data_IF_486155299207
#
_entry.id   IF_486155299207
#
_cell.length_a   1.000
_cell.length_b   1.000
_cell.length_c   1.000
_cell.angle_alpha   90.00
_cell.angle_beta   90.00
_cell.angle_gamma   90.00
#
_symmetry.space_group_name_H-M   'P 1'
#
loop_
_entity.id
_entity.type
_entity.pdbx_description
1 polymer ?
#
# COMPACT_ATOMS: atom_id res chain seq x y z
N UNK A 1 23.55 13.83 -28.18
CA UNK A 1 22.32 14.66 -27.50
C UNK A 1 21.88 13.36 -26.28
N UNK A 2 23.07 13.23 -25.42
CA UNK A 2 22.29 12.66 -23.70
C UNK A 2 21.57 13.57 -22.94
N UNK A 3 20.52 13.11 -22.96
CA UNK A 3 19.65 13.79 -21.57
C UNK A 3 18.87 12.27 -21.12
N UNK A 4 19.94 11.85 -19.74
CA UNK A 4 20.06 10.93 -18.66
C UNK A 4 18.55 10.21 -18.39
N UNK A 5 18.62 9.30 -18.41
CA UNK A 5 17.63 8.17 -17.58
C UNK A 5 17.75 9.04 -16.15
N UNK A 6 16.73 8.11 -15.00
CA UNK A 6 16.58 9.09 -14.15
C UNK A 6 16.10 10.67 -13.25
N UNK A 7 14.82 10.49 -13.47
CA UNK A 7 13.88 11.02 -12.71
C UNK A 7 13.17 10.05 -11.55
N UNK A 8 14.32 9.52 -10.65
CA UNK A 8 13.96 8.88 -9.63
C UNK A 8 13.47 9.56 -8.32
N UNK A 9 12.21 10.49 -8.62
CA UNK A 9 11.18 10.76 -7.34
C UNK A 9 10.37 9.71 -6.75
N UNK A 10 11.00 8.65 -6.35
CA UNK A 10 10.74 7.51 -5.33
C UNK A 10 10.97 7.89 -3.84
N UNK A 11 10.00 8.73 -2.73
CA UNK A 11 10.15 8.75 -1.48
C UNK A 11 8.71 8.58 -1.29
N UNK A 12 8.00 6.85 -1.03
CA UNK A 12 7.49 6.56 -0.23
C UNK A 12 7.93 5.34 0.18
N UNK A 13 9.14 5.13 1.19
CA UNK A 13 9.91 3.80 1.69
C UNK A 13 10.24 3.21 0.83
N UNK A 14 11.09 3.38 0.26
CA UNK A 14 11.69 2.44 -0.63
C UNK A 14 11.29 1.17 -1.03
N UNK A 15 10.59 1.02 -1.94
CA UNK A 15 9.80 -0.31 -2.60
C UNK A 15 10.57 -1.27 -1.73
N UNK A 16 11.97 -1.49 -2.20
CA UNK A 16 12.71 -2.78 -1.57
C UNK A 16 12.01 -3.10 -0.30
N UNK A 17 12.56 -2.24 0.55
CA UNK A 17 12.44 -2.06 1.88
C UNK A 17 10.91 -2.43 2.48
N UNK A 18 9.94 -1.78 1.91
CA UNK A 18 8.24 -2.00 2.45
C UNK A 18 8.36 -3.64 1.35
N UNK A 19 8.55 -4.38 0.16
CA UNK A 19 8.52 -6.05 0.21
C UNK A 19 8.88 -6.83 1.05
N UNK A 20 10.30 -6.20 1.75
CA UNK A 20 10.96 -6.81 2.66
C UNK A 20 10.03 -7.14 3.60
N UNK A 21 10.07 -6.07 4.46
CA UNK A 21 8.45 -6.25 5.65
C UNK A 21 7.43 -6.80 4.93
N UNK A 22 6.70 -6.60 4.22
CA UNK A 22 5.54 -7.62 3.64
C UNK A 22 6.05 -9.02 3.89
N UNK A 23 7.47 -9.25 3.51
CA UNK A 23 7.48 -10.91 3.43
C UNK A 23 7.94 -11.08 4.78
N UNK A 24 8.75 -10.60 5.64
CA UNK A 24 9.11 -10.84 6.74
C UNK A 24 7.66 -11.10 7.53
N UNK A 25 6.52 -10.35 7.78
CA UNK A 25 5.25 -10.12 8.78
C UNK A 25 4.70 -11.75 7.56
N UNK A 26 4.73 -11.62 6.19
CA UNK A 26 3.86 -12.91 5.76
C UNK A 26 4.22 -14.29 6.61
N UNK A 27 5.78 -13.83 6.49
CA UNK A 27 6.23 -15.55 6.86
C UNK A 27 6.05 -15.49 8.57
N UNK A 28 5.71 -14.58 9.44
CA UNK A 28 5.90 -14.92 10.56
C UNK A 28 4.21 -15.38 10.74
N UNK A 29 3.18 -14.48 10.32
CA UNK A 29 1.93 -15.11 10.24
C UNK A 29 1.91 -16.32 9.66
N UNK A 30 2.49 -17.34 8.96
CA UNK A 30 2.87 -18.33 8.49
C UNK A 30 1.73 -18.27 6.86
N UNK A 31 1.65 -17.35 6.47
CA UNK A 31 0.75 -17.23 4.92
C UNK A 31 1.37 -17.69 4.42
N UNK A 32 0.70 -18.06 2.63
CA UNK A 32 1.16 -18.63 1.82
C UNK A 32 1.43 -17.66 0.84
N UNK A 33 2.50 -18.05 -0.18
CA UNK A 33 2.75 -17.62 -0.99
C UNK A 33 1.81 -16.26 -2.09
N UNK A 34 0.96 -17.24 -2.39
CA UNK A 34 -0.49 -16.39 -2.86
C UNK A 34 -0.48 -15.17 -2.24
N UNK A 35 -1.08 -15.58 -0.85
CA UNK A 35 -1.21 -14.67 -0.17
C UNK A 35 -0.43 -13.62 -0.14
N UNK A 36 1.25 -14.07 -0.16
CA UNK A 36 1.70 -12.60 -0.12
C UNK A 36 1.85 -12.02 -1.23
N UNK A 37 1.90 -12.58 -2.74
CA UNK A 37 1.63 -11.79 -3.94
C UNK A 37 0.30 -10.71 -4.09
N UNK A 38 -0.60 -11.42 -3.28
CA UNK A 38 -2.08 -10.61 -3.31
C UNK A 38 -1.78 -9.60 -2.65
N UNK A 39 -1.03 -9.42 -1.55
CA UNK A 39 -1.06 -8.22 -0.73
C UNK A 39 -0.25 -7.13 -0.80
N UNK A 40 0.76 -7.74 -1.55
CA UNK A 40 1.77 -7.08 -2.29
C UNK A 40 1.29 -6.41 -3.81
N UNK A 41 0.71 -6.74 -3.92
CA UNK A 41 -0.02 -6.30 -5.94
C UNK A 41 -0.96 -4.89 -4.80
N UNK A 42 -2.12 -5.45 -4.18
CA UNK A 42 -3.05 -4.26 -3.59
C UNK A 42 -2.10 -3.36 -2.53
N UNK A 43 -0.99 -3.81 -2.04
CA UNK A 43 -0.68 -2.44 -1.43
C UNK A 43 0.41 -1.70 -2.19
N UNK A 44 0.75 -2.07 -3.15
CA UNK A 44 1.72 -1.00 -3.82
C UNK A 44 0.57 -0.22 -5.04
N UNK A 45 -0.26 -0.70 -5.06
CA UNK A 45 -1.61 -0.50 -5.95
C UNK A 45 -2.08 0.64 -5.24
N UNK A 46 -2.11 0.67 -3.90
CA UNK A 46 -2.70 1.97 -2.92
C UNK A 46 -1.78 2.68 -2.60
N UNK A 47 -0.28 2.42 -2.28
CA UNK A 47 0.31 3.41 -2.28
C UNK A 47 0.63 4.64 -3.37
N UNK A 48 0.71 3.96 -4.83
CA UNK A 48 0.36 4.57 -6.07
C UNK A 48 -0.70 5.15 -6.10
N UNK A 49 -1.51 4.74 -5.76
CA UNK A 49 -3.14 6.03 -5.76
C UNK A 49 -3.09 7.07 -5.28
N UNK A 50 -2.15 6.81 -3.65
CA UNK A 50 -2.44 7.84 -2.36
C UNK A 50 -1.46 8.77 -3.18
N UNK A 51 -0.07 8.48 -3.65
CA UNK A 51 0.96 9.09 -4.15
C UNK A 51 0.70 9.89 -5.10
N UNK A 52 0.15 9.27 -6.24
CA UNK A 52 -0.14 10.31 -7.47
C UNK A 52 -1.09 11.46 -6.98
N UNK A 53 -2.21 11.11 -6.27
CA UNK A 53 -2.57 12.77 -5.49
C UNK A 53 -2.08 13.84 -4.34
N UNK A 54 -0.53 13.63 -3.28
CA UNK A 54 -0.02 14.02 -2.78
C UNK A 54 1.17 14.44 -3.62
N UNK A 55 1.08 15.61 -3.91
CA UNK A 55 2.36 16.31 -4.34
C UNK A 55 3.58 16.74 -2.97
N UNK A 56 4.81 16.05 -3.39
CA UNK A 56 5.49 16.10 -2.52
C UNK A 56 5.34 16.07 -1.13
N UNK A 57 4.64 15.96 -0.44
CA UNK A 57 4.26 16.42 1.18
C UNK A 57 4.20 15.06 1.61
N UNK A 58 5.47 13.89 1.90
CA UNK A 58 5.03 12.22 2.39
C UNK A 58 4.75 12.28 3.66
N UNK A 59 3.16 12.91 4.27
CA UNK A 59 2.95 12.59 5.53
C UNK A 59 1.69 11.92 5.81
N UNK A 60 1.44 10.79 6.13
CA UNK A 60 0.38 9.70 6.80
C UNK A 60 0.45 10.61 8.20
N UNK A 61 0.00 11.94 8.35
CA UNK A 61 -0.35 12.52 9.65
C UNK A 61 -1.01 12.19 10.81
N UNK A 62 -2.13 11.61 10.43
CA UNK A 62 -3.29 10.96 11.36
C UNK A 62 -3.61 9.92 10.47
N UNK A 63 -4.54 9.21 11.90
CA UNK A 63 -5.04 7.89 11.41
C UNK A 63 -6.49 8.29 10.64
N UNK A 64 -6.80 9.13 11.01
CA UNK A 64 -8.07 9.48 10.13
C UNK A 64 -8.11 10.00 8.64
N UNK A 65 -7.06 10.51 8.42
CA UNK A 65 -6.09 11.14 6.93
C UNK A 65 -5.98 9.60 6.09
N UNK A 66 -5.64 8.78 6.86
CA UNK A 66 -5.56 7.15 7.08
C UNK A 66 -6.34 6.51 6.03
N UNK A 67 -7.59 6.35 7.20
CA UNK A 67 -8.83 5.71 6.47
C UNK A 67 -9.93 6.38 5.45
N UNK A 68 -9.50 8.15 5.32
CA UNK A 68 -10.41 8.31 4.29
C UNK A 68 -9.48 8.10 2.94
N UNK A 69 -8.34 7.88 2.90
CA UNK A 69 -7.57 7.53 1.89
C UNK A 69 -7.77 6.02 1.58
N UNK A 70 -8.12 4.73 2.42
CA UNK A 70 -8.70 3.80 1.98
C UNK A 70 -10.23 3.62 1.73
N UNK A 71 -10.69 4.33 2.48
CA UNK A 71 -12.15 5.08 1.56
C UNK A 71 -12.41 4.81 0.73
N UNK A 72 -11.54 6.28 0.17
CA UNK A 72 -11.49 7.01 -1.48
C UNK A 72 -10.82 5.19 -2.51
N UNK A 73 -9.60 4.83 -2.06
CA UNK A 73 -9.37 3.84 -3.53
C UNK A 73 -10.16 3.27 -3.14
N UNK A 74 -11.07 2.19 -2.35
CA UNK A 74 -11.97 1.12 -2.29
C UNK A 74 -13.09 0.97 -3.41
N UNK A 75 -13.78 2.92 -3.08
CA UNK A 75 -14.91 3.37 -3.60
C UNK A 75 -13.82 3.63 -5.34
N UNK A 76 -12.69 4.05 -5.67
CA UNK A 76 -12.16 3.44 -7.13
C UNK A 76 -11.80 2.48 -7.40
N UNK A 77 -11.59 1.74 -6.61
CA UNK A 77 -11.95 0.14 -7.28
C UNK A 77 -13.34 -0.09 -7.33
N UNK A 78 -14.67 -0.10 -6.79
CA UNK A 78 -15.97 -0.18 -7.00
C UNK A 78 -16.24 0.61 -8.01
N UNK A 79 -16.18 1.92 -8.12
CA UNK A 79 -17.18 2.54 -9.23
C UNK A 79 -16.46 2.94 -10.82
N UNK A 80 -14.45 2.57 -10.47
CA UNK A 80 -13.90 2.51 -11.73
C UNK A 80 -13.55 1.90 -12.49
N UNK A 81 -12.69 0.69 -11.63
CA UNK A 81 -12.42 -0.61 -12.19
C UNK A 81 -13.52 -1.66 -12.12
N UNK A 82 -14.96 -1.60 -11.95
CA UNK A 82 -15.44 -2.48 -11.71
C UNK A 82 -15.60 -3.59 -10.87
N UNK A 83 -14.72 -4.17 -9.66
CA UNK A 83 -13.91 -5.32 -9.64
C UNK A 83 -14.96 -5.79 -9.03
N UNK A 84 -15.24 -6.92 -9.17
CA UNK A 84 -15.74 -8.11 -8.70
C UNK A 84 -15.52 -8.27 -7.06
N UNK A 85 -16.61 -8.70 -5.91
CA UNK A 85 -16.65 -8.85 -4.90
C UNK A 85 -15.53 -9.80 -4.20
N UNK A 86 -15.38 -10.48 -4.65
CA UNK A 86 -13.79 -11.24 -4.71
C UNK A 86 -12.52 -10.43 -4.50
N UNK A 87 -12.44 -9.83 -5.25
CA UNK A 87 -11.11 -9.06 -5.89
C UNK A 87 -11.49 -7.89 -4.91
N UNK A 88 -12.43 -7.41 -4.52
CA UNK A 88 -12.74 -6.16 -3.68
C UNK A 88 -12.36 -7.17 -2.41
N UNK A 89 -12.59 -8.05 -1.70
CA UNK A 89 -12.56 -8.85 -0.52
C UNK A 89 -10.83 -8.84 -0.18
N UNK A 90 -9.94 -8.93 -1.77
CA UNK A 90 -8.69 -9.50 -1.66
C UNK A 90 -8.18 -8.38 -1.54
N UNK A 91 -8.87 -7.17 -2.04
CA UNK A 91 -8.21 -5.52 -1.42
C UNK A 91 -8.62 -5.33 -0.27
N UNK A 92 -9.28 -5.33 0.69
CA UNK A 92 -9.53 -4.74 1.59
C UNK A 92 -8.70 -5.71 2.96
N UNK A 93 -8.71 -7.15 2.85
CA UNK A 93 -7.49 -8.15 3.73
C UNK A 93 -6.38 -7.55 3.48
N UNK A 94 -5.89 -7.03 1.88
CA UNK A 94 -4.59 -6.73 1.63
C UNK A 94 -4.29 -5.40 2.54
N UNK A 95 -5.35 -4.37 2.36
CA UNK A 95 -5.04 -3.19 3.26
C UNK A 95 -5.15 -3.21 4.76
N UNK A 96 -6.43 -4.09 5.28
CA UNK A 96 -6.49 -4.79 6.81
C UNK A 96 -4.97 -5.07 7.26
N UNK A 97 -4.47 -6.05 6.47
CA UNK A 97 -3.10 -6.77 7.01
C UNK A 97 -1.87 -5.37 6.72
N UNK A 98 -1.72 -4.86 5.98
CA UNK A 98 -0.94 -3.30 5.79
C UNK A 98 -1.15 -2.90 6.71
N UNK A 99 -2.24 -2.02 7.48
CA UNK A 99 -2.48 -1.03 8.73
C UNK A 99 -1.88 -1.87 10.07
N UNK A 100 -2.54 -3.27 9.94
CA UNK A 100 -2.38 -3.62 11.47
C UNK A 100 -1.00 -4.17 11.77
N UNK A 101 -0.27 -4.75 10.53
CA UNK A 101 1.05 -5.43 10.68
C UNK A 101 2.32 -4.91 10.13
N UNK A 102 1.66 -4.15 9.27
CA UNK A 102 3.37 -3.81 8.30
C UNK A 102 3.79 -2.34 8.50
N UNK A 103 2.55 -1.46 8.72
CA UNK A 103 3.20 0.22 9.52
C UNK A 103 3.59 -0.41 10.93
N UNK A 104 4.59 0.15 11.35
CA UNK A 104 4.87 0.19 12.28
C UNK A 104 4.53 1.78 12.86
N UNK A 105 3.71 1.52 13.69
CA UNK A 105 3.33 3.01 14.55
C UNK A 105 4.58 3.05 15.33
N UNK A 106 5.35 3.91 15.50
CA UNK A 106 5.57 4.83 16.73
C UNK A 106 5.11 4.59 17.53
N UNK A 107 4.94 3.26 18.69
CA UNK A 107 4.15 3.35 20.28
C UNK A 107 4.63 4.68 20.52
N UNK A 108 3.99 5.77 20.55
CA UNK A 108 4.50 6.62 21.81
C UNK A 108 4.18 6.28 23.26
N UNK A 109 5.86 5.91 23.43
CA UNK A 109 5.68 5.27 24.77
C UNK A 109 6.79 6.82 25.58
#
# INVERSE_FOLDING_TARGET
MGWFMQDKVRNTFDEPILLDKIHQVVVEKKLNLRTEQTYKHWILKFISFTSARKGKNNQVASQEASEEQVNRFLRYLNSRLQLSKARMNQARQALEFYFAHVIERPRNQ
#
